data_IF_329083824196
#
_entry.id   IF_329083824196
#
_cell.length_a   1.000
_cell.length_b   1.000
_cell.length_c   1.000
_cell.angle_alpha   90.00
_cell.angle_beta   90.00
_cell.angle_gamma   90.00
#
_symmetry.space_group_name_H-M   'P 1'
#
loop_
_entity.id
_entity.type
_entity.pdbx_description
1 polymer ?
#
# COMPACT_ATOMS: atom_id res chain seq x y z
N UNK A 1 -22.56 0.55 7.80
CA UNK A 1 -23.01 1.45 7.52
C UNK A 1 -23.21 2.37 8.45
N UNK A 2 -24.24 2.57 9.34
CA UNK A 2 -24.79 3.11 10.33
C UNK A 2 -23.93 2.86 12.01
N UNK A 3 -23.55 2.22 11.66
CA UNK A 3 -22.51 1.58 12.45
C UNK A 3 -20.70 2.78 12.27
N UNK A 4 -20.50 2.72 11.63
CA UNK A 4 -19.34 3.29 10.88
C UNK A 4 -19.38 4.16 10.78
N UNK A 5 -20.68 4.98 11.14
CA UNK A 5 -20.87 6.46 11.04
C UNK A 5 -21.20 6.64 12.32
N UNK A 6 -21.44 6.18 13.41
CA UNK A 6 -21.94 6.12 14.58
C UNK A 6 -20.57 5.81 15.76
N UNK A 7 -19.42 5.75 14.95
CA UNK A 7 -18.47 5.31 15.81
C UNK A 7 -17.13 6.08 14.68
N UNK A 8 -17.42 7.03 15.01
CA UNK A 8 -16.44 8.63 14.24
C UNK A 8 -14.99 8.48 14.50
N UNK A 9 -14.59 7.93 15.81
CA UNK A 9 -13.14 7.55 16.20
C UNK A 9 -12.42 6.60 14.95
N UNK A 10 -12.99 5.39 14.67
CA UNK A 10 -12.09 4.81 13.43
C UNK A 10 -11.08 5.66 12.60
N UNK A 11 -12.32 5.49 11.91
CA UNK A 11 -12.83 6.86 10.67
C UNK A 11 -12.45 8.20 10.48
N UNK A 12 -12.13 9.11 11.54
CA UNK A 12 -11.68 9.98 11.91
C UNK A 12 -10.36 10.09 12.36
N UNK A 13 -9.79 9.28 13.43
CA UNK A 13 -8.35 8.90 13.64
C UNK A 13 -7.83 8.77 12.22
N UNK A 14 -7.97 7.50 11.59
CA UNK A 14 -7.56 7.29 10.38
C UNK A 14 -7.18 8.86 9.26
N UNK A 15 -8.21 9.65 9.18
CA UNK A 15 -8.39 10.42 8.43
C UNK A 15 -7.20 11.81 8.97
N UNK A 16 -7.69 12.40 10.13
CA UNK A 16 -6.26 13.19 10.81
C UNK A 16 -5.01 12.47 10.67
N UNK A 17 -4.78 11.32 10.96
CA UNK A 17 -3.30 11.12 10.57
C UNK A 17 -2.85 10.47 9.06
N UNK A 18 -3.75 10.33 7.80
CA UNK A 18 -3.34 10.83 6.85
C UNK A 18 -3.06 12.26 6.73
N UNK A 19 -3.85 13.37 6.97
CA UNK A 19 -3.49 14.86 6.55
C UNK A 19 -2.53 14.86 7.31
N UNK A 20 -2.02 14.08 8.51
CA UNK A 20 -0.75 14.30 9.35
C UNK A 20 0.42 14.57 8.51
N UNK A 21 0.46 12.85 8.01
CA UNK A 21 1.64 12.38 7.21
C UNK A 21 1.61 12.87 6.06
N UNK A 22 0.49 13.32 5.49
CA UNK A 22 0.40 13.68 4.17
C UNK A 22 1.12 15.80 3.73
N UNK A 23 1.01 16.39 4.97
CA UNK A 23 1.76 17.39 5.05
C UNK A 23 3.40 16.92 5.74
N UNK A 24 3.38 16.53 6.66
CA UNK A 24 4.54 15.62 7.48
C UNK A 24 5.36 15.93 6.32
N UNK A 25 5.69 14.74 5.34
CA UNK A 25 6.18 14.41 4.14
C UNK A 25 6.26 15.31 3.33
N UNK A 26 4.99 16.15 3.04
CA UNK A 26 5.13 17.79 2.39
C UNK A 26 6.24 18.21 2.26
N UNK A 27 6.54 18.43 3.92
CA UNK A 27 7.17 19.55 4.05
C UNK A 27 8.66 19.24 4.04
N UNK A 28 8.81 17.82 4.53
CA UNK A 28 10.44 16.73 4.45
C UNK A 28 10.79 17.17 2.59
N UNK A 29 9.86 17.22 1.94
CA UNK A 29 10.64 16.69 0.38
C UNK A 29 10.04 18.33 -0.72
N UNK A 30 9.49 19.11 0.33
CA UNK A 30 8.99 20.46 -0.79
C UNK A 30 10.11 20.61 -1.76
N UNK A 31 11.49 20.67 -1.45
CA UNK A 31 12.29 21.57 -2.61
C UNK A 31 13.38 20.10 -2.93
N UNK A 32 12.89 19.09 -3.36
CA UNK A 32 14.09 18.05 -3.36
C UNK A 32 13.61 17.67 -5.15
N UNK A 33 15.11 18.42 -5.83
CA UNK A 33 15.44 18.02 -7.06
C UNK A 33 15.41 16.96 -7.84
N UNK A 34 14.04 16.04 -8.15
CA UNK A 34 14.04 14.93 -8.80
C UNK A 34 14.88 14.92 -10.14
N UNK A 35 15.46 15.27 -10.64
CA UNK A 35 16.75 15.43 -11.54
C UNK A 35 18.59 14.72 -11.09
N UNK A 36 18.26 14.48 -9.65
CA UNK A 36 19.48 14.13 -9.12
C UNK A 36 19.52 13.00 -8.44
N UNK A 37 20.43 12.12 -9.04
CA UNK A 37 20.49 10.71 -8.00
C UNK A 37 20.11 10.75 -6.50
N UNK A 38 20.41 11.89 -5.84
CA UNK A 38 20.45 11.94 -4.57
C UNK A 38 18.05 11.94 -4.02
N UNK A 39 18.15 12.74 -5.28
CA UNK A 39 16.93 13.63 -5.22
C UNK A 39 15.93 12.56 -6.10
N UNK A 40 16.44 11.85 -6.96
CA UNK A 40 15.16 10.95 -7.31
C UNK A 40 15.46 9.43 -6.22
N UNK A 41 16.85 8.88 -5.57
CA UNK A 41 16.77 8.03 -4.61
C UNK A 41 15.71 8.12 -3.62
N UNK A 42 16.03 9.89 -3.02
CA UNK A 42 15.21 10.00 -2.40
C UNK A 42 13.56 10.11 -2.12
N UNK A 43 13.46 10.72 -3.52
CA UNK A 43 12.34 10.28 -3.76
C UNK A 43 11.31 9.28 -3.96
N UNK A 44 12.10 8.46 -4.69
CA UNK A 44 11.24 6.88 -4.23
C UNK A 44 11.08 6.17 -3.23
N UNK A 45 12.70 6.81 -2.29
CA UNK A 45 12.18 6.10 -0.57
C UNK A 45 11.01 7.10 -0.05
N UNK A 46 10.94 7.79 -0.55
CA UNK A 46 9.48 8.87 -0.10
C UNK A 46 8.40 8.12 -0.13
N UNK A 47 8.26 7.89 -1.64
CA UNK A 47 6.87 6.50 -1.90
C UNK A 47 7.24 5.73 -0.92
N UNK A 48 7.92 4.90 -1.36
CA UNK A 48 7.65 3.46 0.02
C UNK A 48 7.73 3.70 1.20
N UNK A 49 8.10 4.92 2.04
CA UNK A 49 7.89 5.39 3.40
C UNK A 49 6.69 5.26 3.50
N UNK A 50 5.99 6.55 2.86
CA UNK A 50 4.62 7.07 2.86
C UNK A 50 3.66 5.86 2.81
N UNK A 51 3.76 4.96 1.75
CA UNK A 51 3.21 4.00 1.47
C UNK A 51 3.24 2.89 2.82
N UNK A 52 4.41 2.24 3.29
CA UNK A 52 4.22 1.88 4.20
C UNK A 52 4.02 2.25 5.49
N UNK A 53 3.58 3.51 5.63
CA UNK A 53 3.19 4.30 6.98
C UNK A 53 1.69 4.40 6.83
N UNK A 54 1.03 4.44 5.66
CA UNK A 54 -0.35 4.52 5.71
C UNK A 54 -1.05 3.03 5.74
N UNK A 55 0.06 2.21 5.17
CA UNK A 55 -0.52 0.76 5.49
C UNK A 55 -0.75 -0.09 6.68
N UNK A 56 0.78 0.40 7.70
CA UNK A 56 0.69 0.25 8.96
C UNK A 56 -0.96 0.57 9.77
N UNK A 57 -0.71 2.15 9.60
CA UNK A 57 -2.08 2.54 9.95
C UNK A 57 -3.18 1.73 9.92
N UNK A 58 -3.59 1.61 8.74
CA UNK A 58 -4.54 1.03 8.18
C UNK A 58 -4.57 -0.41 8.74
N UNK A 59 -3.43 -1.12 8.86
CA UNK A 59 -3.80 -2.38 9.47
C UNK A 59 -4.02 -2.22 10.80
N UNK A 60 -3.11 -1.56 11.41
CA UNK A 60 -3.44 -1.62 13.20
C UNK A 60 -4.47 -1.37 13.61
N UNK A 61 -5.46 0.09 12.90
CA UNK A 61 -6.42 0.62 12.81
C UNK A 61 -7.63 -0.44 12.97
N UNK A 62 -7.44 -1.37 12.12
CA UNK A 62 -8.54 -2.14 12.06
C UNK A 62 -8.97 -3.66 12.65
N UNK A 63 -7.34 -4.13 13.59
CA UNK A 63 -7.23 -5.03 14.45
C UNK A 63 -8.49 -4.80 15.71
N UNK A 64 -8.39 -4.30 16.28
CA UNK A 64 -9.05 -3.97 17.47
C UNK A 64 -10.85 -3.64 17.08
N UNK A 65 -11.58 -3.48 15.93
CA UNK A 65 -12.55 -2.70 15.45
C UNK A 65 -13.43 -4.37 14.90
N UNK A 66 -12.05 -5.21 14.04
CA UNK A 66 -12.63 -6.81 13.69
C UNK A 66 -12.94 -7.48 15.11
N UNK A 67 -11.55 -7.44 16.07
CA UNK A 67 -11.76 -8.20 16.70
C UNK A 67 -13.47 -7.92 17.99
N UNK A 68 -13.55 -6.85 18.00
CA UNK A 68 -15.18 -6.45 18.48
C UNK A 68 -16.30 -6.62 18.07
N UNK A 69 -16.27 -6.35 16.94
CA UNK A 69 -17.49 -7.34 15.99
C UNK A 69 -17.53 -8.39 15.78
N UNK A 70 -16.28 -9.41 16.20
CA UNK A 70 -16.39 -10.72 16.05
C UNK A 70 -17.13 -11.22 17.09
N UNK A 71 -17.01 -10.66 18.34
CA UNK A 71 -18.12 -11.19 19.72
C UNK A 71 -18.99 -11.10 19.40
N UNK A 72 -20.01 -9.70 18.39
CA UNK A 72 -21.25 -9.74 18.24
C UNK A 72 -22.11 -10.69 17.14
N UNK A 73 -20.96 -10.93 16.02
CA UNK A 73 -21.06 -11.89 15.15
C UNK A 73 -21.30 -13.11 15.62
N UNK A 74 -20.22 -13.83 16.96
CA UNK A 74 -20.96 -14.96 17.16
C UNK A 74 -21.98 -15.24 17.90
N UNK A 75 -22.28 -13.89 18.74
CA UNK A 75 -23.67 -13.49 19.61
C UNK A 75 -24.81 -14.30 18.26
N UNK A 76 -24.67 -13.42 17.07
CA UNK A 76 -25.83 -13.30 16.41
C UNK A 76 -26.29 -14.62 15.24
N UNK A 77 -25.17 -15.15 15.34
CA UNK A 77 -24.83 -16.34 14.47
C UNK A 77 -25.15 -17.22 15.51
N UNK A 78 -25.22 -17.29 16.71
CA UNK A 78 -25.23 -18.30 18.00
C UNK A 78 -27.15 -18.42 17.97
N UNK A 79 -27.99 -16.96 17.46
CA UNK A 79 -29.36 -17.02 17.21
C UNK A 79 -29.96 -16.91 15.79
N UNK A 80 -29.13 -17.86 15.10
CA UNK A 80 -29.37 -17.94 13.45
C UNK A 80 -30.01 -16.82 12.69
N UNK A 81 -29.29 -15.52 13.51
CA UNK A 81 -29.99 -13.80 12.71
C UNK A 81 -29.44 -13.82 10.82
N UNK A 82 -28.05 -14.36 10.87
CA UNK A 82 -28.04 -13.94 9.00
C UNK A 82 -26.42 -14.96 9.50
N UNK A 83 -26.26 -15.44 8.04
CA UNK A 83 -25.35 -16.16 7.57
C UNK A 83 -23.98 -15.29 7.70
N UNK A 84 -22.59 -15.99 7.80
CA UNK A 84 -21.54 -15.80 7.75
C UNK A 84 -21.00 -14.65 6.23
N UNK A 85 -21.92 -15.17 5.20
CA UNK A 85 -21.73 -14.21 4.31
C UNK A 85 -22.38 -13.08 4.22
N UNK A 86 -23.32 -12.92 5.08
CA UNK A 86 -24.07 -11.40 4.43
C UNK A 86 -23.62 -10.50 5.50
N UNK A 87 -22.63 -10.93 6.67
CA UNK A 87 -21.45 -10.21 7.15
C UNK A 87 -20.39 -10.35 6.72
N UNK A 88 -20.08 -10.78 6.11
CA UNK A 88 -18.96 -10.67 5.04
C UNK A 88 -18.67 -9.55 4.27
N UNK A 89 -19.80 -9.96 3.55
CA UNK A 89 -20.71 -8.69 2.05
C UNK A 89 -20.64 -7.30 2.76
N UNK A 90 -21.44 -7.44 4.19
CA UNK A 90 -21.38 -6.01 4.69
C UNK A 90 -20.35 -5.57 4.72
N UNK A 91 -19.35 -5.49 5.67
CA UNK A 91 -18.48 -5.19 6.29
C UNK A 91 -17.41 -5.09 5.25
N UNK A 92 -17.09 -5.81 3.58
CA UNK A 92 -16.26 -5.49 2.89
C UNK A 92 -17.11 -4.49 1.78
N UNK A 93 -17.88 -4.46 1.38
CA UNK A 93 -18.66 -3.16 1.33
C UNK A 93 -18.71 -1.61 2.22
N UNK A 94 -19.08 -2.36 2.89
CA UNK A 94 -18.70 -0.72 4.51
C UNK A 94 -17.57 0.12 4.35
N UNK A 95 -16.33 -0.54 3.89
CA UNK A 95 -14.71 -0.47 4.09
C UNK A 95 -14.51 0.47 3.06
N UNK A 96 -15.22 0.05 1.67
CA UNK A 96 -14.40 0.91 0.84
C UNK A 96 -14.73 2.49 0.26
N UNK A 97 -15.56 2.68 0.72
CA UNK A 97 -15.75 4.49 0.85
C UNK A 97 -15.32 5.28 1.23
N UNK A 98 -15.02 4.44 2.79
CA UNK A 98 -13.98 5.43 3.59
C UNK A 98 -12.83 5.53 3.45
N UNK A 99 -12.34 4.26 2.65
CA UNK A 99 -11.18 3.99 2.83
C UNK A 99 -10.27 5.00 1.11
N UNK A 100 -11.01 4.82 0.20
CA UNK A 100 -11.63 5.55 -0.82
C UNK A 100 -11.16 7.06 -0.67
N UNK A 101 -11.73 7.49 0.53
CA UNK A 101 -12.28 8.87 0.89
C UNK A 101 -10.71 9.26 1.44
N UNK A 102 -10.54 8.48 2.88
CA UNK A 102 -8.93 8.79 3.07
C UNK A 102 -7.77 9.01 1.98
N UNK A 103 -7.63 7.76 1.22
CA UNK A 103 -6.60 7.51 0.60
C UNK A 103 -6.72 8.86 -0.62
N UNK A 104 -7.85 9.84 -1.01
CA UNK A 104 -7.92 10.38 -2.20
C UNK A 104 -7.30 11.91 -1.41
N UNK A 105 -7.63 11.99 0.05
CA UNK A 105 -7.61 13.00 0.64
C UNK A 105 -5.96 13.39 0.81
N UNK A 106 -5.37 11.89 1.27
CA UNK A 106 -3.78 12.04 1.34
C UNK A 106 -3.60 12.27 0.23
N UNK A 107 -3.84 11.62 -1.02
CA UNK A 107 -3.02 12.31 -2.14
C UNK A 107 -3.29 13.81 -2.89
N UNK A 108 -4.52 14.04 -2.66
CA UNK A 108 -4.68 14.90 -3.49
C UNK A 108 -3.63 16.54 -2.22
N UNK A 109 -3.60 15.94 -1.26
CA UNK A 109 -2.60 16.99 -0.14
C UNK A 109 -1.42 16.55 -0.78
N UNK A 110 -0.75 15.31 -0.63
CA UNK A 110 1.06 15.03 -0.66
C UNK A 110 1.15 15.16 -1.92
N UNK A 111 0.56 14.55 -3.07
CA UNK A 111 0.69 14.95 -4.53
C UNK A 111 1.85 15.89 -5.03
N UNK A 112 0.72 17.15 -5.07
CA UNK A 112 1.44 19.14 -5.70
C UNK A 112 2.17 18.91 -3.86
N UNK A 113 2.15 18.40 -3.29
CA UNK A 113 2.80 19.24 -1.68
C UNK A 113 4.83 19.23 -2.13
N UNK A 114 4.81 17.79 -2.64
CA UNK A 114 5.82 16.91 -2.50
C UNK A 114 6.30 17.51 -4.05
N UNK A 115 5.93 18.04 -5.31
CA UNK A 115 5.91 18.78 -6.53
C UNK A 115 5.99 17.72 -7.43
N UNK A 116 5.45 16.47 -7.07
CA UNK A 116 5.19 15.55 -8.22
C UNK A 116 4.48 16.46 -9.41
N UNK A 117 4.87 16.09 -10.14
CA UNK A 117 4.14 16.66 -11.99
C UNK A 117 3.28 15.63 -12.60
N UNK A 118 1.93 15.82 -12.82
CA UNK A 118 1.45 14.93 -13.45
C UNK A 118 -0.07 15.82 -13.93
N UNK A 119 -0.51 14.75 -15.08
CA UNK A 119 -2.22 15.23 -15.00
C UNK A 119 -2.92 15.06 -14.51
N UNK A 120 -4.23 15.37 -14.40
CA UNK A 120 -5.30 14.82 -13.20
C UNK A 120 -5.44 13.65 -13.55
N UNK A 121 -5.34 12.96 -14.52
CA UNK A 121 -5.16 11.23 -14.54
C UNK A 121 -4.19 10.92 -13.64
N UNK A 122 -3.16 11.42 -13.67
CA UNK A 122 -2.34 10.83 -13.30
C UNK A 122 -2.29 10.90 -11.28
N UNK A 123 -2.90 11.67 -10.73
CA UNK A 123 -3.30 12.25 -9.49
C UNK A 123 -4.35 11.62 -9.23
N UNK A 124 -5.37 10.41 -9.56
CA UNK A 124 -6.47 9.66 -10.01
C UNK A 124 -6.13 8.06 -9.93
N UNK A 125 -5.34 8.03 -10.43
CA UNK A 125 -4.67 6.96 -10.87
C UNK A 125 -3.43 6.75 -9.69
N UNK A 126 -2.92 7.27 -9.18
CA UNK A 126 -2.14 7.07 -8.17
C UNK A 126 -2.72 7.10 -6.83
N UNK A 127 -4.24 7.68 -7.06
CA UNK A 127 -4.90 7.84 -5.45
C UNK A 127 -5.61 6.62 -5.57
N UNK A 128 -6.30 5.98 -6.70
CA UNK A 128 -6.92 4.92 -6.41
C UNK A 128 -5.98 3.27 -6.61
N UNK A 129 -4.73 3.59 -6.95
CA UNK A 129 -3.76 2.20 -6.26
C UNK A 129 -3.20 2.61 -5.36
N UNK A 130 -3.18 3.46 -4.65
CA UNK A 130 -3.05 3.82 -2.57
C UNK A 130 -4.06 3.36 -1.91
N UNK A 131 -5.75 3.47 -2.91
CA UNK A 131 -6.63 3.22 -2.17
C UNK A 131 -6.91 1.30 -2.28
N UNK A 132 -6.30 0.41 -3.01
CA UNK A 132 -6.23 -0.72 -3.13
C UNK A 132 -5.26 -1.23 -2.49
N UNK A 133 -3.92 -0.52 -1.87
CA UNK A 133 -3.10 -0.73 -1.17
C UNK A 133 -3.46 -0.71 0.13
N UNK A 134 -4.54 0.14 0.58
CA UNK A 134 -4.68 0.27 1.51
C UNK A 134 -5.95 -0.54 2.46
N UNK A 135 -6.46 -0.70 1.21
CA UNK A 135 -8.02 -2.14 1.17
C UNK A 135 -7.59 -3.16 1.53
N UNK A 136 -6.07 -3.50 0.83
CA UNK A 136 -5.23 -4.79 1.05
C UNK A 136 -4.96 -4.60 2.28
N UNK A 137 -4.38 -3.78 3.24
CA UNK A 137 -3.85 -3.66 4.40
C UNK A 137 -4.94 -3.70 5.32
N UNK A 138 -6.02 -3.17 5.30
CA UNK A 138 -7.70 -3.11 6.04
C UNK A 138 -7.83 -4.94 5.78
N UNK A 139 -7.85 -5.29 4.90
CA UNK A 139 -8.47 -6.76 4.69
C UNK A 139 -7.73 -7.78 5.49
N UNK A 140 -6.26 -7.42 5.20
CA UNK A 140 -5.14 -8.56 5.83
C UNK A 140 -5.06 -8.55 7.33
N UNK A 141 -5.65 -6.66 7.60
CA UNK A 141 -5.64 -6.98 9.45
C UNK A 141 -6.75 -7.39 9.70
N UNK A 142 -8.05 -7.54 9.11
CA UNK A 142 -8.78 -7.75 9.48
C UNK A 142 -9.15 -9.84 8.98
N UNK A 143 -8.27 -10.45 8.35
CA UNK A 143 -7.94 -11.83 8.36
C UNK A 143 -7.03 -12.08 9.46
N UNK A 144 -6.34 -11.52 9.91
CA UNK A 144 -5.50 -11.69 11.10
C UNK A 144 -6.47 -11.55 12.42
N UNK A 145 -7.20 -10.61 12.44
CA UNK A 145 -8.14 -10.70 13.98
C UNK A 145 -9.23 -11.67 13.98
N UNK A 146 -9.39 -12.45 12.55
CA UNK A 146 -10.56 -13.56 12.78
C UNK A 146 -9.74 -14.18 12.76
N UNK A 147 -8.52 -15.26 12.93
CA UNK A 147 -7.61 -16.14 12.57
C UNK A 147 -7.08 -16.80 14.53
N UNK A 148 -6.67 -15.24 15.00
CA UNK A 148 -6.17 -15.29 16.45
C UNK A 148 -7.05 -15.13 16.88
N UNK A 149 -6.75 -15.53 18.40
CA UNK A 149 -7.72 -15.35 19.11
C UNK A 149 -7.98 -14.10 20.38
N UNK A 150 -6.49 -13.62 20.22
CA UNK A 150 -6.66 -11.87 20.99
C UNK A 150 -5.72 -10.74 20.50
N UNK A 151 -5.93 -9.38 20.52
CA UNK A 151 -5.85 -8.78 19.22
C UNK A 151 -3.83 -8.72 19.57
N UNK A 152 -3.62 -8.50 20.65
CA UNK A 152 -2.32 -8.75 20.74
C UNK A 152 -1.43 -9.63 19.96
N UNK A 153 -1.92 -10.87 20.24
CA UNK A 153 -1.29 -11.86 18.97
C UNK A 153 -1.42 -11.91 17.21
N UNK A 154 -2.87 -11.21 17.42
CA UNK A 154 -2.78 -10.50 15.56
C UNK A 154 -1.90 -9.82 15.40
N UNK A 155 -2.09 -8.72 16.52
CA UNK A 155 -0.98 -7.27 16.24
C UNK A 155 0.79 -7.69 15.98
N UNK A 156 0.73 -9.13 17.18
CA UNK A 156 2.46 -9.10 16.41
C UNK A 156 2.52 -10.17 15.81
N UNK A 157 1.94 -11.22 15.20
CA UNK A 157 1.65 -12.11 14.03
C UNK A 157 1.84 -10.96 13.00
N UNK A 158 0.77 -9.96 12.51
CA UNK A 158 0.29 -9.06 11.94
C UNK A 158 1.59 -8.31 11.71
N UNK A 159 2.56 -7.80 12.03
CA UNK A 159 3.87 -7.46 12.12
C UNK A 159 4.93 -8.00 12.11
N UNK A 160 4.98 -8.78 12.05
CA UNK A 160 6.47 -10.05 11.74
C UNK A 160 5.80 -10.34 10.23
N UNK A 161 4.61 -10.18 9.63
CA UNK A 161 4.43 -10.89 8.37
C UNK A 161 4.51 -9.65 7.32
N UNK A 162 4.02 -8.36 8.24
CA UNK A 162 3.79 -7.21 7.28
C UNK A 162 5.56 -6.72 7.14
N UNK A 163 6.25 -6.92 8.08
CA UNK A 163 8.04 -6.51 8.24
C UNK A 163 8.70 -7.47 6.95
N UNK A 164 8.00 -8.39 7.15
CA UNK A 164 8.43 -9.67 5.81
C UNK A 164 8.85 -8.48 4.24
N UNK A 165 7.46 -9.25 4.31
CA UNK A 165 6.41 -8.31 3.20
C UNK A 165 6.92 -6.85 2.58
N UNK A 166 7.25 -6.19 3.27
CA UNK A 166 7.58 -4.74 3.60
C UNK A 166 9.49 -4.75 3.32
N UNK A 167 10.27 -5.81 3.40
CA UNK A 167 11.44 -6.09 3.30
C UNK A 167 11.61 -5.93 1.85
N UNK A 168 10.66 -7.19 1.48
CA UNK A 168 10.63 -7.99 -0.16
C UNK A 168 10.02 -7.26 -1.21
N UNK A 169 9.70 -5.76 -0.56
CA UNK A 169 9.03 -4.77 -1.45
C UNK A 169 9.70 -4.50 -2.84
N UNK A 170 10.83 -4.60 -2.97
CA UNK A 170 11.92 -4.18 -3.47
C UNK A 170 12.41 -2.61 -3.57
N UNK A 171 12.35 -2.07 -2.54
CA UNK A 171 13.26 -0.85 -2.47
C UNK A 171 14.34 -1.19 -1.42
N UNK A 172 14.05 -1.94 -0.76
CA UNK A 172 15.63 -1.94 0.16
C UNK A 172 15.48 -3.26 0.96
N UNK A 173 16.21 -4.26 0.28
CA UNK A 173 16.92 -4.11 -1.21
C UNK A 173 16.70 -3.96 -2.01
N UNK A 174 16.63 -2.85 -3.18
CA UNK A 174 16.61 -2.86 -4.65
C UNK A 174 16.08 -3.80 -5.18
N UNK A 175 14.80 -4.22 -5.68
CA UNK A 175 14.48 -5.44 -6.79
C UNK A 175 16.31 -5.92 -7.39
N UNK A 176 16.96 -5.50 -8.03
CA UNK A 176 18.29 -5.88 -8.73
C UNK A 176 18.96 -6.80 -8.18
N UNK A 177 19.13 -5.85 -6.58
CA UNK A 177 20.34 -6.71 -5.71
C UNK A 177 19.50 -7.98 -5.12
N UNK A 178 18.25 -8.58 -5.31
CA UNK A 178 17.67 -9.60 -4.27
C UNK A 178 18.53 -11.08 -5.43
N UNK A 179 19.03 -11.52 -4.51
CA UNK A 179 19.68 -13.37 -4.85
C UNK A 179 18.50 -13.74 -5.24
N UNK A 180 19.03 -14.95 -6.13
CA UNK A 180 17.99 -15.12 -7.00
C UNK A 180 17.12 -16.44 -6.01
N UNK A 181 17.99 -16.96 -5.50
CA UNK A 181 16.96 -17.96 -4.43
C UNK A 181 15.93 -17.23 -3.41
N UNK A 182 16.10 -15.95 -3.61
CA UNK A 182 14.99 -15.09 -2.53
C UNK A 182 13.74 -14.35 -3.90
N UNK A 183 13.93 -14.05 -5.09
CA UNK A 183 13.45 -13.92 -6.03
C UNK A 183 11.59 -14.38 -6.03
N UNK A 184 11.56 -15.50 -5.80
CA UNK A 184 10.05 -16.04 -5.34
C UNK A 184 9.40 -14.86 -4.18
N UNK A 185 9.99 -15.17 -3.54
CA UNK A 185 9.30 -14.30 -2.46
C UNK A 185 9.04 -12.78 -2.57
N UNK A 186 9.72 -11.95 -3.26
CA UNK A 186 9.02 -11.09 -4.25
C UNK A 186 7.82 -11.34 -5.05
N UNK A 187 7.64 -12.08 -5.85
CA UNK A 187 6.88 -12.05 -6.74
C UNK A 187 5.52 -12.84 -5.48
N UNK A 188 5.82 -13.11 -4.14
CA UNK A 188 4.51 -13.66 -3.47
C UNK A 188 4.16 -12.32 -2.66
N UNK A 189 4.70 -11.48 -2.33
CA UNK A 189 4.57 -10.02 -1.68
C UNK A 189 4.03 -9.30 -2.63
N UNK A 190 2.41 -9.33 -2.09
CA UNK A 190 1.58 -7.93 -2.56
C UNK A 190 1.78 -6.62 -2.42
N UNK A 191 2.87 -5.77 -1.45
CA UNK A 191 3.07 -4.45 -1.15
C UNK A 191 3.95 -4.41 -2.50
N UNK A 192 4.75 -5.36 -2.86
CA UNK A 192 5.55 -5.09 -4.36
C UNK A 192 5.17 -5.05 -5.56
N UNK A 193 3.82 -5.35 -5.62
CA UNK A 193 2.91 -4.48 -6.97
C UNK A 193 2.46 -3.12 -6.33
N UNK A 194 1.70 -2.98 -5.65
CA UNK A 194 1.27 -1.27 -5.46
C UNK A 194 2.34 -0.60 -5.27
N UNK A 195 3.76 -0.56 -4.61
CA UNK A 195 5.04 0.32 -4.68
C UNK A 195 5.42 0.41 -5.61
N UNK A 196 5.69 -0.70 -6.97
CA UNK A 196 5.82 -0.75 -8.32
C UNK A 196 4.87 0.34 -8.94
N UNK A 197 3.72 0.02 -8.51
CA UNK A 197 2.48 1.23 -9.51
C UNK A 197 2.93 2.64 -9.06
N UNK A 198 2.90 3.10 -8.07
CA UNK A 198 3.34 4.27 -7.43
C UNK A 198 4.38 4.53 -7.99
N UNK A 199 5.36 4.04 -7.86
CA UNK A 199 6.55 4.96 -8.20
C UNK A 199 6.78 5.01 -9.35
N UNK A 200 6.66 3.70 -10.64
CA UNK A 200 6.21 3.93 -11.79
C UNK A 200 5.45 4.70 -12.45
N UNK A 201 4.43 5.08 -11.83
CA UNK A 201 3.83 6.03 -12.18
C UNK A 201 4.19 7.46 -12.47
N UNK A 202 4.88 8.02 -10.98
CA UNK A 202 5.86 9.23 -10.85
C UNK A 202 6.85 9.01 -11.58
N UNK A 203 7.92 8.41 -11.45
CA UNK A 203 9.40 8.20 -11.96
C UNK A 203 9.84 7.24 -13.49
N UNK A 204 8.75 6.74 -13.68
CA UNK A 204 8.74 5.73 -14.87
C UNK A 204 8.26 5.91 -16.12
N UNK A 205 7.18 7.19 -15.68
CA UNK A 205 6.50 7.56 -17.39
C UNK A 205 7.74 8.54 -17.83
N UNK A 206 7.57 8.14 -19.11
CA UNK A 206 7.99 9.10 -20.00
C UNK A 206 7.00 9.02 -21.54
N UNK A 207 6.23 9.66 -21.50
CA UNK A 207 5.60 10.40 -22.68
C UNK A 207 5.32 11.43 -23.08
N UNK A 208 5.38 12.39 -22.45
CA UNK A 208 5.84 13.69 -22.63
C UNK A 208 7.66 14.36 -21.92
N UNK A 209 8.30 15.16 -22.56
CA UNK A 209 9.26 15.85 -22.71
C UNK A 209 9.39 16.24 -21.16
N UNK A 210 8.13 16.73 -20.83
CA UNK A 210 7.66 17.50 -19.54
C UNK A 210 8.11 16.43 -18.44
N UNK A 211 7.40 15.20 -18.20
CA UNK A 211 8.15 14.00 -17.75
C UNK A 211 8.63 13.81 -16.73
N UNK A 212 8.72 13.54 -15.57
CA UNK A 212 9.62 13.17 -14.48
C UNK A 212 10.86 12.27 -15.56
N UNK A 213 10.58 11.21 -15.73
CA UNK A 213 10.90 9.81 -15.94
C UNK A 213 11.88 10.19 -17.52
N UNK A 214 11.70 11.38 -17.67
CA UNK A 214 12.52 11.44 -19.06
C UNK A 214 13.68 12.55 -18.97
N UNK A 215 13.67 13.15 -17.83
CA UNK A 215 14.73 14.13 -17.36
C UNK A 215 15.85 12.85 -17.31
N UNK A 216 17.24 13.85 -18.01
CA UNK A 216 18.38 13.45 -17.22
C UNK A 216 18.93 13.16 -15.85
N UNK A 217 19.30 12.37 -15.73
CA UNK A 217 19.87 12.58 -13.92
C UNK A 217 21.09 13.08 -14.37
N UNK A 218 21.56 13.84 -12.91
CA UNK A 218 22.58 14.02 -12.87
C UNK A 218 23.44 14.12 -11.67
N UNK A 219 24.75 14.01 -11.25
CA UNK A 219 25.20 13.33 -10.00
C UNK A 219 25.22 11.83 -10.11
N UNK A 220 25.11 11.30 -11.12
CA UNK A 220 25.01 9.57 -10.85
C UNK A 220 26.58 8.82 -10.56
N UNK A 221 26.34 8.29 -9.13
CA UNK A 221 28.33 7.81 -9.54
C UNK A 221 28.48 6.23 -11.12
N UNK A 222 29.47 6.72 -10.67
CA UNK A 222 30.29 6.22 -11.96
C UNK A 222 29.82 4.34 -12.06
N UNK A 223 29.69 3.94 -10.62
CA UNK A 223 29.20 2.41 -10.68
C UNK A 223 28.07 1.65 -11.71
N UNK A 224 26.80 2.89 -11.20
CA UNK A 224 25.74 3.09 -11.79
C UNK A 224 25.80 2.96 -13.24
N UNK A 225 26.68 3.84 -13.67
CA UNK A 225 26.49 4.35 -15.06
C UNK A 225 27.23 3.06 -15.50
N UNK A 226 28.33 2.42 -14.95
CA UNK A 226 28.62 1.32 -15.43
C UNK A 226 27.91 -0.24 -15.69
N UNK A 227 26.98 -0.02 -15.09
CA UNK A 227 25.96 -1.03 -14.52
C UNK A 227 25.15 -0.98 -16.12
N UNK A 228 24.80 0.06 -15.71
CA UNK A 228 23.62 0.75 -17.19
C UNK A 228 24.47 0.45 -18.67
N UNK A 229 25.97 0.64 -18.97
CA UNK A 229 26.41 0.52 -19.93
C UNK A 229 26.20 2.09 -20.43
N UNK A 230 25.86 3.09 -20.05
CA UNK A 230 25.36 4.30 -20.88
C UNK A 230 26.25 5.79 -19.91
N UNK A 231 26.42 6.33 -20.93
CA UNK A 231 26.95 7.73 -20.22
C UNK A 231 25.98 8.89 -19.77
N UNK A 232 24.39 8.87 -19.83
CA UNK A 232 23.72 9.32 -19.31
C UNK A 232 22.32 8.56 -19.28
N UNK A 233 22.02 8.79 -18.05
CA UNK A 233 21.10 7.54 -17.54
C UNK A 233 19.84 8.73 -17.17
N UNK A 234 18.51 8.43 -17.57
CA UNK A 234 17.42 9.15 -17.21
C UNK A 234 16.61 8.32 -16.16
N UNK A 235 15.47 9.33 -15.59
CA UNK A 235 15.07 8.78 -14.48
C UNK A 235 14.02 7.31 -14.74
N UNK A 236 13.55 7.03 -15.85
CA UNK A 236 12.82 6.10 -16.38
C UNK A 236 14.26 5.03 -16.29
N UNK A 237 15.01 4.56 -17.36
CA UNK A 237 15.80 3.66 -17.04
C UNK A 237 16.66 3.30 -15.74
N UNK A 238 16.57 4.77 -14.70
CA UNK A 238 17.11 4.46 -13.52
C UNK A 238 16.22 3.83 -12.30
N UNK A 239 15.50 3.61 -12.62
CA UNK A 239 13.85 3.26 -11.64
C UNK A 239 13.74 1.82 -12.56
N UNK A 240 13.82 1.69 -13.28
CA UNK A 240 13.51 0.39 -14.26
C UNK A 240 14.56 -0.44 -13.81
N UNK A 241 15.83 -0.29 -14.23
CA UNK A 241 16.57 -1.10 -14.38
C UNK A 241 17.28 -1.26 -12.79
N UNK A 242 17.55 -0.78 -11.60
CA UNK A 242 17.22 -0.81 -10.45
C UNK A 242 16.38 -1.17 -9.16
N UNK A 243 15.41 -1.07 -9.80
CA UNK A 243 13.78 -1.13 -8.60
C UNK A 243 13.22 -2.20 -9.52
N UNK A 244 13.44 -2.50 -10.80
CA UNK A 244 12.35 -3.10 -11.89
C UNK A 244 11.10 -2.94 -11.39
N UNK A 245 10.54 -1.37 -11.31
CA UNK A 245 9.68 -0.56 -11.60
C UNK A 245 9.03 -0.06 -12.86
N UNK A 246 8.51 -0.93 -13.88
CA UNK A 246 8.31 -0.71 -14.88
C UNK A 246 6.59 0.08 -15.37
N UNK A 247 6.50 1.04 -16.00
CA UNK A 247 5.37 1.94 -15.75
C UNK A 247 4.40 1.21 -17.28
N UNK A 248 5.04 0.13 -18.30
CA UNK A 248 4.08 -0.89 -18.91
C UNK A 248 3.64 -1.97 -18.12
N UNK A 249 4.29 -2.42 -17.04
CA UNK A 249 3.47 -3.33 -15.94
C UNK A 249 2.43 -2.87 -15.28
N UNK A 250 2.16 -1.46 -15.07
CA UNK A 250 1.61 -0.76 -13.99
C UNK A 250 -0.16 -1.36 -13.84
N UNK A 251 -0.59 -1.42 -15.12
CA UNK A 251 -2.27 -2.30 -15.29
C UNK A 251 -2.13 -3.59 -14.54
N UNK A 252 -1.57 -4.37 -14.96
CA UNK A 252 -0.61 -5.63 -14.90
C UNK A 252 -0.71 -5.65 -13.01
N UNK A 253 0.06 -5.12 -12.74
CA UNK A 253 0.54 -4.91 -11.32
C UNK A 253 -1.04 -4.43 -10.67
N UNK A 254 -1.49 -3.40 -10.95
CA UNK A 254 -2.91 -2.80 -10.56
C UNK A 254 -3.91 -3.94 -10.36
N UNK A 255 -4.06 -5.00 -11.18
CA UNK A 255 -4.76 -6.43 -11.55
C UNK A 255 -4.29 -7.30 -10.37
N UNK A 256 -3.22 -7.42 -9.84
CA UNK A 256 -2.34 -8.26 -9.54
C UNK A 256 -3.00 -7.80 -7.53
N UNK A 257 -2.74 -6.59 -7.38
CA UNK A 257 -3.25 -6.32 -6.39
C UNK A 257 -4.58 -6.53 -6.23
N UNK A 258 -5.48 -6.07 -6.98
CA UNK A 258 -6.86 -6.60 -7.02
C UNK A 258 -7.55 -8.12 -6.46
N UNK A 259 -6.08 -8.98 -7.61
CA UNK A 259 -6.57 -10.58 -6.94
C UNK A 259 -5.90 -10.73 -5.88
N UNK A 260 -5.12 -9.97 -5.14
CA UNK A 260 -4.37 -10.18 -3.24
C UNK A 260 -5.70 -9.76 -3.07
N UNK A 261 -6.30 -8.78 -2.74
CA UNK A 261 -7.23 -8.12 -2.23
C UNK A 261 -8.92 -9.21 -2.41
N UNK A 262 -8.56 -9.70 -3.29
CA UNK A 262 -9.87 -10.79 -3.38
C UNK A 262 -9.45 -12.21 -2.38
N UNK A 263 -8.45 -12.65 -2.72
CA UNK A 263 -7.67 -13.56 -1.93
C UNK A 263 -7.59 -13.27 -0.43
N UNK A 264 -7.37 -12.59 0.05
CA UNK A 264 -7.25 -12.53 1.70
C UNK A 264 -8.61 -12.21 2.00
N UNK A 265 -9.40 -11.36 0.99
CA UNK A 265 -11.04 -11.54 1.49
C UNK A 265 -11.72 -13.33 1.60
N UNK A 266 -11.16 -13.77 0.79
CA UNK A 266 -11.60 -15.17 0.60
C UNK A 266 -11.21 -16.01 1.93
N UNK A 267 -10.05 -15.69 2.01
CA UNK A 267 -9.66 -16.17 3.89
C UNK A 267 -10.21 -16.02 4.46
N UNK A 268 -10.24 -14.72 4.70
CA UNK A 268 -10.84 -14.11 5.76
C UNK A 268 -12.40 -14.29 6.48
N UNK A 269 -13.48 -14.79 5.24
CA UNK A 269 -14.10 -15.50 4.87
C UNK A 269 -14.14 -16.67 5.52
N UNK A 270 -13.51 -18.01 4.80
CA UNK A 270 -13.35 -19.01 5.25
C UNK A 270 -12.56 -19.15 7.10
N UNK A 271 -12.39 -17.51 7.26
CA UNK A 271 -11.71 -17.55 8.73
C UNK A 271 -12.96 -17.47 9.84
N UNK A 272 -13.44 -16.94 9.18
CA UNK A 272 -14.96 -16.20 10.15
C UNK A 272 -15.83 -17.74 9.88
N UNK A 273 -15.80 -18.57 9.01
CA UNK A 273 -16.80 -19.93 8.77
C UNK A 273 -16.21 -20.63 9.48
N UNK A 274 -15.11 -21.02 9.92
CA UNK A 274 -14.34 -22.28 10.63
C UNK A 274 -13.48 -22.15 11.77
N UNK A 275 -13.00 -20.92 11.74
CA UNK A 275 -12.25 -21.04 13.59
C UNK A 275 -13.78 -20.16 14.46
N UNK A 276 -13.89 -20.79 15.63
CA UNK A 276 -14.52 -19.98 16.14
C UNK A 276 -13.69 -20.23 17.44
N UNK A 277 -13.58 -19.17 18.17
CA UNK A 277 -12.55 -18.82 19.29
C UNK A 277 -13.55 -18.65 21.02
N UNK A 278 -14.92 -19.15 20.70
CA UNK A 278 -15.80 -19.32 21.97
C UNK A 278 -15.99 -20.74 22.53
N UNK A 279 -15.08 -21.57 21.67
CA UNK A 279 -14.69 -23.39 22.78
C UNK A 279 -13.08 -22.86 22.85
N UNK A 280 -13.44 -22.38 24.51
CA UNK A 280 -12.55 -22.10 25.50
C UNK A 280 -12.68 -23.48 26.65
#
# INVERSE_FOLDING_TARGET
>A
MRMYWRTPSYNYTRLMLSIFLAVLFGLCFRSVDYTTFSGVNGGIGMVFITTLFVGIISFNSVLPLAAEERASYYRERASQTYNALWYFVGSTVAEIPYVVVTSFVFTIIYYPFVGFKGSVWDVVFYGINLSLFVLYNVYFGQFMAYVMPRVDVAAAMGVLVNSIFFLFMGYNPPASQIPSGYRWLTTICPPKYSLSVLVAQVFSKCQLPTDMGCQIMTQVPPIVLKEIGQPHVNVKQFTEHLFDMKYDDAVVNTIVVVGCIVVFRVLGLLALRYVNHQKR
#
